data_IF_983453466887
#
_entry.id   IF_983453466887
#
_cell.length_a   1.000
_cell.length_b   1.000
_cell.length_c   1.000
_cell.angle_alpha   90.00
_cell.angle_beta   90.00
_cell.angle_gamma   90.00
#
_symmetry.space_group_name_H-M   'P 1'
#
loop_
_entity.id
_entity.type
_entity.pdbx_description
1 polymer ?
#
# COMPACT_ATOMS: atom_id res chain seq x y z
N UNK A 1 45.49 8.95 21.99
CA UNK A 1 44.14 10.29 21.96
C UNK A 1 43.10 10.25 20.54
N UNK A 2 42.54 9.16 20.99
CA UNK A 2 41.36 8.69 20.09
C UNK A 2 39.97 9.59 20.73
N UNK A 3 39.80 10.59 20.00
CA UNK A 3 38.57 11.24 20.44
C UNK A 3 36.67 9.92 20.32
N UNK A 4 36.06 9.59 20.96
CA UNK A 4 34.78 9.39 21.41
C UNK A 4 34.19 10.29 21.03
N UNK A 5 33.74 10.47 20.00
CA UNK A 5 32.27 10.74 19.49
C UNK A 5 30.97 9.88 19.81
N UNK A 6 29.92 10.15 21.23
CA UNK A 6 28.98 9.70 21.33
C UNK A 6 27.92 10.45 20.18
N UNK A 7 27.28 9.51 18.95
CA UNK A 7 25.94 9.64 18.52
C UNK A 7 24.83 8.71 18.87
N UNK A 8 24.09 9.74 19.65
CA UNK A 8 22.79 9.66 19.80
C UNK A 8 21.61 9.41 18.62
N UNK A 9 21.44 8.47 18.50
CA UNK A 9 20.15 8.11 17.28
C UNK A 9 19.00 7.64 18.05
N UNK A 10 18.08 8.12 18.24
CA UNK A 10 16.89 7.58 18.57
C UNK A 10 16.52 6.76 19.49
N UNK A 11 17.24 7.11 21.19
CA UNK A 11 17.11 7.03 22.70
C UNK A 11 17.17 5.38 23.20
N UNK A 12 18.35 5.43 22.32
CA UNK A 12 19.06 3.49 22.60
C UNK A 12 20.43 4.01 23.24
N UNK A 13 20.48 3.80 23.90
CA UNK A 13 22.24 3.98 24.67
C UNK A 13 23.03 1.96 24.12
N UNK A 14 24.40 2.58 23.56
CA UNK A 14 24.95 1.47 23.19
C UNK A 14 26.01 1.31 24.16
N UNK A 15 26.20 0.14 24.97
CA UNK A 15 27.16 -0.09 25.75
C UNK A 15 28.07 -0.80 25.19
N UNK A 16 29.17 -0.25 24.52
CA UNK A 16 30.30 -1.14 23.97
C UNK A 16 31.27 -1.73 24.93
N UNK A 17 30.60 -3.20 25.31
CA UNK A 17 32.04 -3.95 26.12
C UNK A 17 32.69 -4.56 25.16
N UNK A 18 33.44 -3.98 25.90
CA UNK A 18 35.17 -4.59 24.87
C UNK A 18 35.84 -6.33 25.25
N UNK A 19 34.73 -7.10 24.38
CA UNK A 19 35.55 -8.39 24.40
C UNK A 19 36.86 -8.65 23.67
N UNK A 20 37.84 -9.03 23.79
CA UNK A 20 39.09 -9.38 23.05
C UNK A 20 38.85 -11.02 22.22
N UNK A 21 38.01 -10.61 21.25
CA UNK A 21 38.41 -11.49 19.75
C UNK A 21 38.27 -10.52 18.62
N UNK A 22 39.50 -11.00 17.91
CA UNK A 22 39.39 -10.12 16.85
C UNK A 22 38.91 -10.85 15.78
N UNK A 23 37.14 -10.42 15.63
CA UNK A 23 36.60 -11.07 14.37
C UNK A 23 36.49 -9.81 13.32
N UNK A 24 36.19 -9.97 12.06
CA UNK A 24 36.77 -8.89 10.81
C UNK A 24 35.80 -7.76 10.78
N UNK A 25 36.17 -6.48 11.42
CA UNK A 25 35.61 -5.21 11.51
C UNK A 25 34.86 -5.35 10.11
N UNK A 26 35.29 -5.77 9.33
CA UNK A 26 34.40 -5.67 8.04
C UNK A 26 33.06 -6.02 8.26
N UNK A 27 32.29 -6.86 8.75
CA UNK A 27 30.96 -7.50 9.06
C UNK A 27 29.66 -6.81 9.28
N UNK A 28 30.73 -6.06 10.30
CA UNK A 28 29.58 -4.92 11.42
C UNK A 28 29.62 -3.73 10.26
N UNK A 29 30.02 -3.05 9.23
CA UNK A 29 29.92 -2.22 8.54
C UNK A 29 29.11 -1.96 7.36
N UNK A 30 28.96 -3.77 7.12
CA UNK A 30 27.68 -3.95 5.61
C UNK A 30 26.75 -4.38 6.46
N UNK A 31 26.13 -4.82 7.77
CA UNK A 31 25.32 -4.80 8.72
C UNK A 31 24.51 -3.15 9.02
N UNK A 32 25.29 -2.01 9.31
CA UNK A 32 25.24 -0.78 9.38
C UNK A 32 24.56 -0.45 7.87
N UNK A 33 25.16 -0.23 6.77
CA UNK A 33 24.54 0.33 5.45
C UNK A 33 23.04 -0.83 5.38
N UNK A 34 23.10 -1.60 5.28
CA UNK A 34 22.00 -2.39 5.14
C UNK A 34 20.45 -1.91 6.01
N UNK A 35 20.71 -1.74 7.30
CA UNK A 35 20.19 -1.27 8.20
C UNK A 35 19.46 -0.13 8.09
N UNK A 36 20.32 1.39 7.54
CA UNK A 36 20.28 1.99 7.41
C UNK A 36 19.02 2.21 5.79
N UNK A 37 19.25 1.67 5.04
CA UNK A 37 18.52 1.37 4.00
C UNK A 37 17.13 1.38 3.90
N UNK A 38 17.03 0.12 4.69
CA UNK A 38 15.58 -0.45 5.11
C UNK A 38 14.87 0.24 6.03
N UNK A 39 15.83 1.64 7.30
CA UNK A 39 15.07 2.56 7.73
C UNK A 39 14.67 3.37 6.99
N UNK A 40 15.79 4.19 5.82
CA UNK A 40 15.05 5.19 4.38
C UNK A 40 13.85 4.41 4.09
N UNK A 41 13.97 3.03 3.66
CA UNK A 41 12.91 2.45 2.40
C UNK A 41 11.59 2.81 3.52
N UNK A 42 11.47 2.14 4.26
CA UNK A 42 10.25 2.20 5.62
C UNK A 42 9.72 3.20 5.51
N UNK A 43 10.39 4.65 5.90
CA UNK A 43 10.05 6.16 6.09
C UNK A 43 9.76 6.69 4.45
N UNK A 44 10.47 6.29 3.53
CA UNK A 44 9.81 7.02 2.46
C UNK A 44 8.58 6.03 2.25
N UNK A 45 8.00 4.38 2.43
CA UNK A 45 6.79 4.25 2.07
C UNK A 45 5.42 4.81 2.97
N UNK A 46 6.26 5.21 4.23
CA UNK A 46 5.40 5.58 5.39
C UNK A 46 5.10 7.11 4.95
N UNK A 47 5.81 7.78 4.46
CA UNK A 47 5.94 9.51 4.60
C UNK A 47 5.39 9.46 2.63
N UNK A 48 5.71 8.98 1.71
CA UNK A 48 5.83 9.19 0.21
C UNK A 48 3.77 9.47 0.17
N UNK A 49 3.07 9.07 0.63
CA UNK A 49 2.07 9.10 0.35
C UNK A 49 1.84 10.83 0.63
N UNK A 50 1.72 11.04 2.11
CA UNK A 50 1.50 12.28 2.64
C UNK A 50 2.51 13.68 1.81
N UNK A 51 3.16 13.25 1.21
CA UNK A 51 4.01 14.43 0.05
C UNK A 51 3.26 14.65 -0.67
N UNK A 52 3.18 13.57 -1.59
CA UNK A 52 2.26 13.50 -2.96
C UNK A 52 0.57 13.63 -2.48
N UNK A 53 0.09 13.90 -1.55
CA UNK A 53 -1.18 14.35 -1.45
C UNK A 53 -1.46 15.57 -2.16
N UNK A 54 -0.76 16.39 -1.58
CA UNK A 54 -0.78 18.21 -2.52
C UNK A 54 -0.78 18.16 -3.51
N UNK A 55 0.33 17.79 -4.38
CA UNK A 55 0.44 17.67 -5.73
C UNK A 55 -0.43 17.07 -6.56
N UNK A 56 -1.16 15.91 -6.30
CA UNK A 56 -2.05 15.19 -6.66
C UNK A 56 -3.58 15.94 -6.30
N UNK A 57 -3.81 16.60 -5.83
CA UNK A 57 -4.76 17.47 -5.82
C UNK A 57 -5.31 18.19 -6.86
N UNK A 58 -3.52 18.89 -7.00
CA UNK A 58 -3.69 19.60 -7.89
C UNK A 58 -4.14 19.54 -9.70
N UNK A 59 -3.60 17.84 -9.86
CA UNK A 59 -4.43 17.41 -10.97
C UNK A 59 -5.86 17.89 -11.50
N UNK A 60 -6.16 17.82 -12.22
CA UNK A 60 -7.50 18.28 -12.98
C UNK A 60 -8.06 17.45 -13.11
N UNK A 61 -9.43 17.48 -12.18
CA UNK A 61 -10.26 15.46 -12.11
C UNK A 61 -10.38 14.98 -13.58
N UNK A 62 -10.64 15.88 -14.35
CA UNK A 62 -10.79 15.48 -16.26
C UNK A 62 -9.82 14.84 -16.99
N UNK A 63 -8.82 14.46 -16.44
CA UNK A 63 -7.25 14.16 -16.53
C UNK A 63 -7.08 12.98 -15.44
N UNK A 64 -7.64 12.66 -14.34
CA UNK A 64 -7.73 11.52 -13.25
C UNK A 64 -9.00 10.77 -13.36
N UNK A 65 -10.46 11.28 -14.63
CA UNK A 65 -11.12 10.96 -15.12
C UNK A 65 -10.85 9.80 -16.14
N UNK A 66 -10.20 10.49 -17.27
CA UNK A 66 -10.02 10.05 -18.54
C UNK A 66 -8.88 8.85 -18.18
N UNK A 67 -7.33 9.13 -17.23
CA UNK A 67 -6.89 7.73 -16.89
C UNK A 67 -7.28 7.07 -16.00
N UNK A 68 -8.54 7.34 -15.05
CA UNK A 68 -8.77 5.90 -14.28
C UNK A 68 -9.72 5.30 -15.50
N UNK A 69 -10.66 5.77 -16.44
CA UNK A 69 -11.36 5.32 -17.03
C UNK A 69 -10.28 3.99 -18.17
N UNK A 70 -9.40 4.73 -18.45
CA UNK A 70 -8.53 4.20 -19.55
C UNK A 70 -7.93 2.50 -18.75
N UNK A 71 -7.37 2.91 -17.80
CA UNK A 71 -7.01 2.33 -16.48
C UNK A 71 -8.16 0.43 -16.31
N UNK A 72 -9.21 1.29 -15.85
CA UNK A 72 -10.49 0.39 -15.79
C UNK A 72 -10.68 -0.24 -16.84
N UNK A 73 -10.91 0.21 -18.30
CA UNK A 73 -10.89 -0.80 -19.19
C UNK A 73 -9.65 -1.95 -19.46
N UNK A 74 -9.07 -1.24 -19.58
CA UNK A 74 -7.74 -1.67 -20.17
C UNK A 74 -7.57 -3.10 -18.53
N UNK A 75 -7.99 -2.80 -17.94
CA UNK A 75 -7.53 -4.15 -16.25
C UNK A 75 -8.59 -4.94 -16.63
N UNK A 76 -9.83 -4.79 -16.67
CA UNK A 76 -11.46 -5.41 -16.70
C UNK A 76 -11.94 -5.79 -17.62
N UNK A 77 -10.91 -5.60 -19.13
CA UNK A 77 -11.17 -5.76 -20.94
C UNK A 77 -12.21 -6.97 -20.83
N UNK A 78 -11.94 -8.20 -20.36
CA UNK A 78 -12.64 -9.53 -20.21
C UNK A 78 -14.01 -9.34 -19.51
N UNK A 79 -13.77 -9.21 -18.15
CA UNK A 79 -14.97 -8.80 -17.58
C UNK A 79 -16.11 -8.01 -17.95
N UNK A 80 -15.21 -6.90 -18.43
CA UNK A 80 -16.46 -5.74 -19.19
C UNK A 80 -17.44 -6.26 -19.92
N UNK A 81 -16.64 -7.24 -20.92
CA UNK A 81 -17.35 -8.34 -22.55
C UNK A 81 -18.31 -8.73 -22.24
N UNK A 82 -17.77 -9.68 -20.76
CA UNK A 82 -18.62 -10.71 -20.16
C UNK A 82 -20.06 -10.24 -19.42
N UNK A 83 -19.63 -9.09 -18.95
CA UNK A 83 -20.53 -8.32 -18.39
C UNK A 83 -20.81 -8.48 -16.95
N UNK A 84 -20.08 -8.57 -16.41
CA UNK A 84 -19.43 -8.88 -15.25
C UNK A 84 -19.56 -7.69 -13.99
N UNK A 85 -19.67 -6.21 -14.99
CA UNK A 85 -19.94 -4.99 -13.97
C UNK A 85 -22.03 -4.44 -14.05
N UNK A 86 -22.51 -5.61 -15.08
CA UNK A 86 -23.92 -5.33 -14.89
C UNK A 86 -24.55 -4.84 -13.65
N UNK A 87 -24.07 -5.64 -12.23
CA UNK A 87 -24.37 -5.58 -11.27
C UNK A 87 -24.10 -4.00 -10.92
N UNK A 88 -23.45 -3.24 -11.07
CA UNK A 88 -23.22 -1.93 -11.03
C UNK A 88 -24.02 -1.02 -12.18
N UNK A 89 -24.81 -1.17 -13.02
CA UNK A 89 -25.76 -0.53 -13.34
C UNK A 89 -26.18 0.32 -12.21
N UNK A 90 -26.97 1.13 -12.64
CA UNK A 90 -27.38 2.46 -11.29
C UNK A 90 -27.12 2.55 -10.69
N UNK A 91 -26.09 2.03 -10.21
CA UNK A 91 -25.42 2.23 -8.46
C UNK A 91 -24.02 2.57 -8.87
N UNK A 92 -24.06 3.06 -7.35
CA UNK A 92 -22.82 4.19 -7.39
C UNK A 92 -21.21 3.00 -6.68
N UNK A 93 -20.08 2.54 -6.83
CA UNK A 93 -19.11 2.33 -5.83
C UNK A 93 -18.38 3.43 -6.20
N UNK A 94 -18.09 3.98 -4.62
CA UNK A 94 -16.94 4.75 -4.07
C UNK A 94 -15.76 3.89 -3.80
N UNK A 95 -14.46 4.86 -4.56
CA UNK A 95 -13.64 4.43 -4.07
C UNK A 95 -12.86 4.79 -3.29
N UNK A 96 -11.75 4.98 -2.09
CA UNK A 96 -11.51 6.05 -1.61
C UNK A 96 -10.05 5.75 -1.30
N UNK A 97 -8.80 6.52 -1.46
CA UNK A 97 -7.62 6.40 -1.11
C UNK A 97 -7.35 7.76 0.31
N UNK A 98 -7.50 6.83 1.52
CA UNK A 98 -8.21 7.40 2.50
C UNK A 98 -6.72 8.17 2.98
N UNK A 99 -5.36 7.61 2.71
CA UNK A 99 -4.68 8.67 3.25
C UNK A 99 -3.87 9.62 1.79
N UNK A 100 -3.93 9.74 0.82
CA UNK A 100 -3.63 10.94 -0.43
C UNK A 100 -5.55 11.62 0.11
N UNK A 101 -6.92 10.81 0.72
CA UNK A 101 -7.66 12.24 0.50
C UNK A 101 -8.13 12.08 -0.95
N UNK A 102 -8.21 11.46 -1.92
CA UNK A 102 -8.43 11.20 -3.03
C UNK A 102 -9.84 10.14 -3.04
N UNK A 103 -11.00 10.56 -3.76
CA UNK A 103 -12.06 9.48 -3.60
C UNK A 103 -12.60 9.43 -5.34
N UNK A 104 -13.25 8.82 -6.01
CA UNK A 104 -13.91 8.34 -7.26
C UNK A 104 -15.28 7.65 -7.03
N UNK A 105 -16.39 7.68 -7.76
CA UNK A 105 -17.39 6.93 -7.66
C UNK A 105 -17.54 6.79 -9.19
N UNK A 106 -17.79 4.92 -9.17
CA UNK A 106 -17.60 4.10 -10.56
C UNK A 106 -18.77 3.68 -10.54
N UNK A 107 -19.79 3.96 -11.92
CA UNK A 107 -20.86 2.85 -12.54
C UNK A 107 -20.09 2.82 -13.81
N UNK A 108 -21.54 1.54 -13.47
CA UNK A 108 -21.54 0.97 -15.63
C UNK A 108 -22.60 1.67 -15.71
N UNK A 109 -22.49 2.08 -16.95
CA UNK A 109 -23.28 2.91 -18.43
C UNK A 109 -23.20 2.21 -19.90
N UNK A 110 -24.31 1.63 -20.22
CA UNK A 110 -24.07 1.08 -21.82
C UNK A 110 -23.31 0.09 -22.12
N UNK A 111 -22.54 -0.51 -20.79
CA UNK A 111 -21.17 -1.61 -20.94
C UNK A 111 -20.00 -0.90 -20.94
N UNK A 112 -20.02 0.59 -20.30
CA UNK A 112 -18.41 0.88 -19.96
C UNK A 112 -18.55 1.07 -18.75
N UNK A 113 -17.45 0.94 -17.97
CA UNK A 113 -17.03 2.02 -16.56
C UNK A 113 -16.91 3.47 -16.73
N UNK A 114 -17.63 4.78 -16.23
CA UNK A 114 -17.46 5.49 -16.32
C UNK A 114 -17.36 6.04 -14.91
N UNK A 115 -16.40 7.10 -14.32
CA UNK A 115 -15.65 7.34 -13.74
C UNK A 115 -16.03 9.18 -13.20
N UNK A 116 -16.99 9.16 -11.65
CA UNK A 116 -17.65 10.91 -11.42
C UNK A 116 -16.85 11.14 -10.65
N UNK A 117 -16.74 12.59 -9.99
CA UNK A 117 -16.34 13.00 -8.77
C UNK A 117 -17.07 13.32 -7.90
N UNK A 118 -18.42 13.24 -8.32
CA UNK A 118 -19.59 13.46 -7.16
C UNK A 118 -21.19 12.10 -7.35
N UNK A 119 -21.39 11.52 -6.45
CA UNK A 119 -22.52 10.99 -6.50
C UNK A 119 -23.83 11.44 -5.60
N UNK A 120 -24.90 11.36 -5.66
CA UNK A 120 -25.94 11.67 -4.41
C UNK A 120 -25.85 10.95 -3.19
N UNK A 121 -25.44 9.12 -3.57
CA UNK A 121 -25.46 8.62 -2.90
C UNK A 121 -24.62 7.73 -3.64
N UNK A 122 -23.81 6.63 -2.51
CA UNK A 122 -22.87 6.00 -2.94
C UNK A 122 -23.59 4.68 -2.66
N UNK A 123 -23.53 3.72 -2.93
CA UNK A 123 -24.15 1.91 -2.75
C UNK A 123 -23.63 1.05 -2.09
N UNK A 124 -22.32 1.25 -2.80
CA UNK A 124 -20.77 0.69 -1.84
C UNK A 124 -19.64 1.48 -1.94
N UNK A 125 -19.12 1.76 -0.70
CA UNK A 125 -17.75 2.35 -0.02
C UNK A 125 -16.39 1.36 0.15
N UNK A 126 -15.54 1.41 -0.99
CA UNK A 126 -13.71 0.76 -0.78
C UNK A 126 -12.89 1.61 -0.67
N UNK A 127 -12.81 1.43 0.61
CA UNK A 127 -11.65 2.40 0.88
C UNK A 127 -10.35 1.40 1.86
N UNK A 128 -8.97 2.19 1.24
CA UNK A 128 -8.05 1.50 2.12
C UNK A 128 -7.14 2.83 1.92
N UNK A 129 -5.61 2.48 2.43
CA UNK A 129 -4.72 3.17 2.25
C UNK A 129 -3.59 3.23 0.68
N UNK A 130 -3.17 3.84 0.22
CA UNK A 130 -2.17 3.97 -0.92
C UNK A 130 -1.42 2.42 -0.97
N UNK A 131 -0.64 2.37 0.18
CA UNK A 131 -0.02 0.76 0.35
C UNK A 131 -0.64 -0.36 0.26
N UNK A 132 -1.60 -0.48 0.82
CA UNK A 132 -2.48 -1.02 1.00
C UNK A 132 -3.48 -1.97 -0.27
N UNK A 133 -3.76 -0.79 -0.97
CA UNK A 133 -4.21 -0.90 -2.48
C UNK A 133 -3.35 -1.19 -3.86
N UNK A 134 -1.71 -0.39 -3.67
CA UNK A 134 -1.04 -0.88 -4.24
C UNK A 134 -0.45 -2.36 -4.47
N UNK A 135 -0.81 -3.23 -2.87
CA UNK A 135 0.07 -4.02 -2.93
C UNK A 135 -1.09 -5.43 -3.38
N UNK A 136 -2.66 -4.92 -3.37
CA UNK A 136 -3.68 -5.56 -3.79
C UNK A 136 -3.29 -5.57 -5.02
N UNK A 137 -3.20 -4.55 -5.87
CA UNK A 137 -3.21 -4.53 -7.59
C UNK A 137 -2.03 -4.99 -7.88
N UNK A 138 -1.09 -5.03 -7.34
CA UNK A 138 0.53 -5.70 -7.44
C UNK A 138 0.14 -7.39 -7.30
N UNK A 139 -0.71 -7.60 -6.71
CA UNK A 139 -1.02 -9.36 -6.45
C UNK A 139 0.07 -9.98 -5.44
N UNK A 140 0.42 -8.78 -4.38
CA UNK A 140 1.62 -9.34 -3.09
C UNK A 140 0.71 -8.99 -2.06
N UNK A 141 -0.74 -8.74 -1.99
CA UNK A 141 -1.44 -8.94 -0.45
C UNK A 141 -2.79 -9.55 -1.43
N UNK A 142 -3.77 -9.97 -0.50
CA UNK A 142 -5.19 -10.86 -0.85
C UNK A 142 -5.89 -9.91 -0.44
N UNK A 143 -7.13 -9.20 -0.73
CA UNK A 143 -8.06 -8.64 -0.57
C UNK A 143 -8.60 -9.12 0.96
N UNK A 144 -8.66 -10.06 1.24
CA UNK A 144 -9.48 -11.07 2.07
C UNK A 144 -8.96 -10.88 3.34
N UNK A 145 -7.62 -11.11 2.98
CA UNK A 145 -6.49 -10.68 4.09
C UNK A 145 -5.91 -9.41 4.97
N UNK A 146 -6.18 -8.31 3.63
CA UNK A 146 -6.43 -6.83 4.07
C UNK A 146 -7.90 -6.72 4.76
N UNK A 147 -9.09 -7.11 4.70
CA UNK A 147 -10.34 -6.56 5.18
C UNK A 147 -10.48 -7.23 6.43
N UNK A 148 -10.06 -8.63 6.77
CA UNK A 148 -9.67 -9.28 7.71
C UNK A 148 -8.42 -8.89 8.93
N UNK A 149 -7.53 -7.46 8.37
CA UNK A 149 -7.10 -6.93 8.94
C UNK A 149 -6.98 -5.53 9.32
N UNK A 150 -8.75 -5.26 8.49
CA UNK A 150 -8.87 -3.68 9.10
C UNK A 150 -8.29 -2.67 8.33
N UNK A 151 -7.53 -2.71 7.05
CA UNK A 151 -6.61 -2.23 6.54
C UNK A 151 -7.44 -2.06 5.28
N UNK A 152 -8.33 -2.77 4.42
CA UNK A 152 -9.33 -2.83 3.45
C UNK A 152 -11.15 -2.64 4.13
N UNK A 153 -11.34 -1.69 3.99
CA UNK A 153 -12.90 -1.41 4.32
C UNK A 153 -13.55 -1.04 3.35
N UNK A 154 -14.97 -2.10 3.34
CA UNK A 154 -15.82 -2.40 2.12
C UNK A 154 -17.39 -1.94 3.37
N UNK A 155 -18.03 -0.91 2.86
CA UNK A 155 -18.90 -0.36 3.83
C UNK A 155 -20.76 -0.56 2.68
N UNK A 156 -21.41 -0.64 2.66
CA UNK A 156 -22.76 0.01 2.30
C UNK A 156 -23.63 -1.60 1.88
N UNK A 157 -23.80 -1.82 0.62
CA UNK A 157 -24.39 -2.61 0.44
C UNK A 157 -23.69 -4.36 0.27
N UNK A 158 -24.42 -5.38 1.20
CA UNK A 158 -23.11 -6.69 1.34
C UNK A 158 -23.05 -7.04 0.55
N UNK A 159 -23.75 -7.33 -0.72
CA UNK A 159 -24.28 -8.02 -2.25
C UNK A 159 -22.95 -7.31 -2.92
N UNK A 160 -23.27 -5.95 -3.36
CA UNK A 160 -22.32 -5.03 -4.06
C UNK A 160 -20.78 -5.28 -3.52
N UNK A 161 -20.79 -5.13 -2.18
CA UNK A 161 -19.13 -5.21 -1.57
C UNK A 161 -18.84 -6.68 -2.12
N UNK A 162 -19.45 -7.96 -1.97
CA UNK A 162 -18.88 -9.25 -2.26
C UNK A 162 -18.38 -8.99 -4.21
N UNK A 163 -19.34 -8.68 -4.97
CA UNK A 163 -19.65 -8.53 -6.44
C UNK A 163 -17.67 -7.77 -6.51
N UNK A 164 -17.55 -6.73 -6.11
CA UNK A 164 -16.59 -5.68 -5.97
C UNK A 164 -15.22 -6.52 -6.12
N UNK A 165 -15.30 -7.41 -4.46
CA UNK A 165 -14.27 -8.04 -4.27
C UNK A 165 -14.17 -9.13 -4.96
N UNK A 166 -14.74 -10.02 -5.92
CA UNK A 166 -14.65 -11.26 -6.64
C UNK A 166 -14.18 -10.39 -7.85
N UNK A 167 -14.67 -8.95 -8.41
CA UNK A 167 -14.04 -8.64 -9.63
C UNK A 167 -12.11 -7.98 -9.35
N UNK A 168 -11.86 -8.03 -8.09
CA UNK A 168 -10.35 -7.81 -7.55
C UNK A 168 -10.11 -8.93 -7.54
N UNK A 169 -10.40 -10.14 -6.95
CA UNK A 169 -10.02 -11.17 -7.37
C UNK A 169 -9.41 -11.50 -8.94
N UNK A 170 -10.57 -11.27 -9.70
CA UNK A 170 -9.70 -11.22 -11.28
C UNK A 170 -9.14 -10.64 -11.58
N UNK A 171 -8.63 -9.63 -11.45
CA UNK A 171 -7.92 -8.41 -11.77
C UNK A 171 -7.06 -8.95 -12.70
N UNK A 172 -6.80 -8.66 -14.12
CA UNK A 172 -5.49 -9.40 -15.15
C UNK A 172 -4.44 -8.19 -14.78
N UNK A 173 -3.50 -8.33 -14.43
CA UNK A 173 -2.13 -7.13 -14.57
C UNK A 173 -1.87 -7.56 -16.03
N UNK A 174 -1.94 -8.45 -17.08
CA UNK A 174 -1.42 -9.03 -18.18
C UNK A 174 -2.17 -7.83 -19.20
N UNK A 175 -3.38 -7.04 -18.84
CA UNK A 175 -3.97 -6.32 -19.58
C UNK A 175 -3.16 -5.04 -19.57
N UNK A 176 -2.72 -4.92 -18.58
CA UNK A 176 -1.91 -3.04 -18.08
C UNK A 176 -1.13 -3.01 -19.29
N UNK A 177 -0.99 -1.74 -20.07
CA UNK A 177 0.01 -1.46 -20.69
C UNK A 177 1.56 -0.65 -19.45
N UNK A 178 2.49 -1.85 -20.69
CA UNK A 178 3.64 -2.08 -19.69
C UNK A 178 4.28 -1.01 -19.15
N UNK A 179 3.93 0.42 -19.51
CA UNK A 179 4.38 1.88 -18.98
C UNK A 179 3.75 1.28 -17.71
N UNK A 180 2.57 1.28 -17.30
CA UNK A 180 1.93 0.97 -15.90
C UNK A 180 1.97 0.20 -14.70
N UNK A 181 2.43 -1.13 -15.84
CA UNK A 181 2.64 -2.27 -15.43
C UNK A 181 3.68 -2.63 -14.51
N UNK A 182 5.06 -2.58 -15.07
CA UNK A 182 6.41 -2.64 -14.66
C UNK A 182 6.50 -1.71 -13.33
N UNK A 183 6.34 -0.60 -13.41
CA UNK A 183 5.96 0.73 -12.33
C UNK A 183 5.62 0.25 -11.57
N UNK A 184 4.40 -0.32 -11.25
CA UNK A 184 3.19 -0.87 -10.13
C UNK A 184 4.17 -2.11 -9.78
N UNK A 185 4.21 -3.19 -10.02
CA UNK A 185 4.91 -4.31 -9.58
C UNK A 185 6.36 -4.11 -9.00
N UNK A 186 7.31 -3.37 -9.53
CA UNK A 186 8.08 -2.84 -8.85
C UNK A 186 7.87 -1.99 -7.21
N UNK A 187 6.92 -1.20 -7.37
CA UNK A 187 6.65 -0.45 -6.25
C UNK A 187 5.79 -1.23 -5.52
N UNK A 188 5.04 -2.23 -5.75
CA UNK A 188 4.34 -3.04 -4.79
C UNK A 188 5.52 -3.95 -4.22
N UNK A 189 6.32 -4.70 -4.66
CA UNK A 189 7.30 -5.72 -4.65
C UNK A 189 8.84 -4.41 -3.61
N UNK A 190 8.79 -3.04 -3.27
CA UNK A 190 9.59 -2.02 -2.92
C UNK A 190 8.50 -2.24 -1.64
N UNK A 191 7.42 -1.91 -1.50
CA UNK A 191 6.19 -1.84 0.34
C UNK A 191 6.55 -3.06 0.42
N UNK A 192 6.92 -4.19 0.30
CA UNK A 192 6.44 -5.45 0.38
C UNK A 192 7.36 -5.90 1.13
N UNK A 193 8.67 -4.96 0.78
CA UNK A 193 10.35 -5.41 1.41
C UNK A 193 10.15 -4.54 2.76
N UNK A 194 9.75 -3.08 2.45
CA UNK A 194 9.67 -2.49 3.56
C UNK A 194 8.80 -2.82 4.49
N UNK A 195 7.60 -3.50 4.43
CA UNK A 195 6.88 -4.00 5.33
C UNK A 195 7.32 -5.23 6.03
N UNK A 196 8.19 -6.38 4.95
CA UNK A 196 8.84 -7.48 5.98
C UNK A 196 9.57 -7.42 6.81
N UNK A 197 10.37 -6.33 6.73
CA UNK A 197 11.74 -5.41 7.48
C UNK A 197 10.87 -5.00 9.26
N UNK A 198 10.20 -4.38 8.98
CA UNK A 198 9.14 -3.72 10.05
C UNK A 198 8.64 -5.24 11.21
N UNK A 199 8.02 -6.05 10.40
CA UNK A 199 7.39 -7.39 11.22
C UNK A 199 8.82 -8.23 11.91
N UNK A 200 10.12 -8.37 11.73
CA UNK A 200 11.06 -9.19 11.77
C UNK A 200 11.97 -8.19 12.96
N UNK A 201 11.71 -6.94 13.12
CA UNK A 201 12.23 -6.09 14.38
C UNK A 201 11.62 -5.87 15.43
N UNK A 202 10.17 -7.02 14.93
CA UNK A 202 9.43 -6.38 16.24
C UNK A 202 9.35 -7.84 17.05
N UNK A 203 9.82 -8.80 16.24
CA UNK A 203 10.04 -10.24 16.85
C UNK A 203 11.50 -10.38 17.32
N UNK A 204 12.29 -9.49 17.39
CA UNK A 204 13.66 -9.47 17.91
C UNK A 204 13.45 -8.29 18.84
N UNK A 205 12.38 -7.94 19.39
CA UNK A 205 12.89 -7.12 20.81
C UNK A 205 12.86 -8.20 21.89
N UNK A 206 13.91 -8.14 22.73
CA UNK A 206 14.40 -9.15 24.29
C UNK A 206 13.12 -8.58 24.75
N UNK A 207 12.00 -9.42 25.40
CA UNK A 207 11.04 -9.32 26.33
C UNK A 207 11.77 -8.71 27.25
N UNK A 208 11.18 -7.97 27.83
CA UNK A 208 11.88 -7.08 29.26
C UNK A 208 11.69 -8.01 30.03
N UNK A 209 13.12 -8.25 30.80
CA UNK A 209 13.29 -8.65 31.81
C UNK A 209 12.38 -8.63 32.99
N UNK A 210 11.72 -9.42 33.66
CA UNK A 210 10.91 -9.52 34.89
C UNK A 210 12.00 -8.75 36.07
N UNK A 211 12.04 -7.46 36.63
CA UNK A 211 13.09 -7.53 38.07
C UNK A 211 12.18 -8.24 39.54
N UNK A 212 12.84 -9.38 39.60
CA UNK A 212 12.57 -9.95 40.95
C UNK A 212 12.43 -8.99 41.71
N UNK A 213 10.81 -8.56 42.58
CA UNK A 213 10.48 -8.08 44.29
C UNK A 213 11.24 -9.01 44.92
N UNK A 214 11.62 -8.29 45.62
CA UNK A 214 12.45 -8.62 47.16
C UNK A 214 11.39 -7.79 48.48
#
# INVERSE_FOLDING_TARGET
LCGFTLLEVSGHKFDFQQDHGCGPVFECAKNWEFIVFQQLQRRLVEQAPRILRHPLKLVPFSLQQSLMERLLASVFKEAIADGDFEFLAGKWLKVEVSDLELCWFISEQDGKLVVARHCEQADVCFSGTTNDLILIAGRKEDPDSLFFQRKLKIEGNTELGLEVKNLMDSLDLDGLPSLVRYPLLDLATFIERAKAGSAQEAHSAPAGGVAPQL
#
